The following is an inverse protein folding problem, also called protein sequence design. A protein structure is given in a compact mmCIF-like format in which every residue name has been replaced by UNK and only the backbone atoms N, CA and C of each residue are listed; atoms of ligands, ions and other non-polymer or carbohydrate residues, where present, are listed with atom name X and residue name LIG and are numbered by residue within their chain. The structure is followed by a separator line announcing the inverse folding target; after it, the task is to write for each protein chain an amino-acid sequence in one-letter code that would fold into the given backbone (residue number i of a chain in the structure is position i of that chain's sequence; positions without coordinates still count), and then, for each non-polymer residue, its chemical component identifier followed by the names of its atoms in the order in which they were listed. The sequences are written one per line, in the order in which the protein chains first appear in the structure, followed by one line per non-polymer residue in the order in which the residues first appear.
data_IF_740126110733
#
_entry.id   IF_740126110733
#
_cell.length_a   1.000
_cell.length_b   1.000
_cell.length_c   1.000
_cell.angle_alpha   90.00
_cell.angle_beta   90.00
_cell.angle_gamma   90.00
#
_symmetry.space_group_name_H-M   'P 1'
#
loop_
_entity.id
_entity.type
_entity.pdbx_description
1 polymer ?
#
# COMPACT_ATOMS: atom_id res chain seq x y z
N UNK A 1 -24.11 -42.59 -4.37
CA UNK A 1 -23.45 -41.45 -4.16
C UNK A 1 -22.21 -41.23 -5.21
N UNK A 2 -22.80 -40.99 -6.51
CA UNK A 2 -21.75 -40.65 -7.92
C UNK A 2 -20.80 -39.32 -7.88
N UNK A 3 -19.86 -38.96 -7.81
CA UNK A 3 -18.85 -38.06 -7.71
C UNK A 3 -18.68 -38.18 -9.27
N UNK A 4 -19.37 -37.13 -9.85
CA UNK A 4 -19.26 -36.91 -11.45
C UNK A 4 -17.38 -36.33 -12.08
N UNK A 5 -16.77 -36.89 -12.45
CA UNK A 5 -15.42 -36.43 -12.86
C UNK A 5 -15.36 -35.32 -13.41
N UNK A 6 -17.09 -34.80 -14.20
CA UNK A 6 -16.98 -33.38 -15.04
C UNK A 6 -16.74 -32.21 -13.75
N UNK A 7 -17.44 -32.47 -12.43
CA UNK A 7 -17.67 -31.38 -11.20
C UNK A 7 -15.65 -31.71 -10.83
N UNK A 8 -15.36 -32.46 -10.59
CA UNK A 8 -13.80 -32.94 -9.78
C UNK A 8 -12.92 -32.01 -10.97
N UNK A 9 -13.04 -32.03 -12.53
CA UNK A 9 -12.35 -31.53 -13.13
C UNK A 9 -12.77 -29.74 -13.03
N UNK A 10 -13.72 -29.80 -13.05
CA UNK A 10 -14.20 -28.10 -13.27
C UNK A 10 -13.85 -27.21 -11.72
N UNK A 11 -13.70 -28.17 -10.91
CA UNK A 11 -13.13 -27.67 -9.70
C UNK A 11 -12.00 -27.61 -9.20
N UNK A 12 -10.86 -28.70 -9.87
CA UNK A 12 -9.24 -28.55 -10.19
C UNK A 12 -8.88 -27.86 -10.69
N UNK A 13 -9.40 -27.03 -12.46
CA UNK A 13 -9.36 -25.85 -13.10
C UNK A 13 -10.05 -24.84 -12.60
N UNK A 14 -11.12 -24.43 -11.94
CA UNK A 14 -11.50 -23.55 -10.83
C UNK A 14 -10.07 -22.80 -9.53
N UNK A 15 -9.89 -24.15 -8.60
CA UNK A 15 -8.95 -23.62 -8.03
C UNK A 15 -7.82 -23.00 -8.80
N UNK A 16 -6.92 -23.97 -9.44
CA UNK A 16 -5.77 -23.48 -10.30
C UNK A 16 -5.72 -21.98 -11.02
N UNK A 17 -6.85 -21.39 -11.16
CA UNK A 17 -7.20 -19.74 -11.44
C UNK A 17 -7.30 -19.28 -10.54
N UNK A 18 -7.21 -19.81 -9.23
CA UNK A 18 -7.45 -18.91 -7.90
C UNK A 18 -6.16 -18.93 -7.49
N UNK A 19 -5.51 -20.09 -7.56
CA UNK A 19 -3.58 -19.73 -7.38
C UNK A 19 -3.15 -19.07 -8.29
N UNK A 20 -3.33 -18.48 -9.97
CA UNK A 20 -2.83 -18.15 -10.88
C UNK A 20 -2.88 -16.53 -10.21
N UNK A 21 -4.28 -16.11 -9.57
CA UNK A 21 -4.55 -14.82 -9.12
C UNK A 21 -4.43 -14.22 -8.05
N UNK A 22 -3.21 -14.78 -7.63
CA UNK A 22 -3.00 -14.91 -6.36
C UNK A 22 -4.09 -14.29 -4.96
N UNK A 23 -4.96 -14.89 -5.27
CA UNK A 23 -6.02 -15.30 -4.38
C UNK A 23 -6.46 -16.63 -3.59
N UNK A 24 -5.91 -16.26 -2.25
CA UNK A 24 -6.53 -16.76 -1.52
C UNK A 24 -7.99 -16.83 -0.74
N UNK A 25 -8.29 -18.34 -0.62
CA UNK A 25 -9.62 -18.55 0.07
C UNK A 25 -9.60 -19.05 1.54
N UNK A 26 -10.29 -18.28 2.73
CA UNK A 26 -10.09 -18.31 3.85
C UNK A 26 -11.54 -18.76 4.25
N UNK A 27 -11.73 -19.77 5.12
CA UNK A 27 -12.87 -20.22 5.71
C UNK A 27 -12.97 -19.25 7.09
N UNK A 28 -13.82 -18.23 7.55
CA UNK A 28 -13.86 -17.68 8.71
C UNK A 28 -15.38 -18.04 9.59
N UNK A 29 -15.44 -18.58 10.86
CA UNK A 29 -16.16 -18.59 11.57
C UNK A 29 -16.94 -17.21 12.26
N UNK A 30 -18.12 -16.38 11.84
CA UNK A 30 -18.44 -15.46 11.84
C UNK A 30 -19.83 -15.81 12.61
N UNK A 31 -20.38 -14.63 13.77
CA UNK A 31 -21.51 -14.41 14.25
C UNK A 31 -21.88 -14.16 12.70
N UNK A 32 -23.16 -14.61 12.69
CA UNK A 32 -24.65 -14.29 11.42
C UNK A 32 -24.41 -12.58 11.35
N UNK A 33 -24.54 -11.89 13.03
CA UNK A 33 -25.16 -10.55 11.90
C UNK A 33 -23.45 -9.48 11.72
N UNK A 34 -22.61 -9.81 11.86
CA UNK A 34 -21.10 -9.95 11.52
C UNK A 34 -21.06 -10.20 9.81
N UNK A 35 -21.67 -10.82 9.43
CA UNK A 35 -21.09 -11.44 7.78
C UNK A 35 -21.76 -9.77 7.35
N UNK A 36 -22.68 -9.01 7.23
CA UNK A 36 -22.43 -8.05 6.24
C UNK A 36 -21.59 -6.85 6.34
N UNK A 37 -21.20 -6.82 7.81
CA UNK A 37 -20.13 -5.67 8.00
C UNK A 37 -18.66 -6.07 7.43
N UNK A 38 -18.39 -7.63 7.29
CA UNK A 38 -16.95 -8.23 6.75
C UNK A 38 -17.35 -8.40 5.61
N UNK A 39 -18.69 -8.34 4.37
CA UNK A 39 -18.49 -8.03 2.91
C UNK A 39 -18.62 -6.78 2.65
N UNK A 40 -19.03 -6.03 3.50
CA UNK A 40 -18.93 -4.61 3.05
C UNK A 40 -17.15 -4.23 3.39
N UNK A 41 -16.67 -4.71 4.27
CA UNK A 41 -15.14 -4.41 4.67
C UNK A 41 -14.40 -4.73 3.43
N UNK A 42 -14.46 -6.26 3.29
CA UNK A 42 -14.19 -6.72 1.99
C UNK A 42 -14.12 -6.32 0.68
N UNK A 43 -15.35 -5.66 0.03
CA UNK A 43 -15.48 -4.94 -0.99
C UNK A 43 -14.16 -3.71 -1.06
N UNK A 44 -14.80 -3.20 0.37
CA UNK A 44 -13.68 -1.77 0.51
C UNK A 44 -12.24 -1.95 -0.02
N UNK A 45 -11.77 -2.96 0.94
CA UNK A 45 -10.68 -3.23 0.75
C UNK A 45 -10.14 -3.80 -1.01
N UNK A 46 -10.82 -4.37 -1.61
CA UNK A 46 -11.20 -4.74 -3.15
C UNK A 46 -11.06 -3.31 -3.98
N UNK A 47 -11.46 -2.16 -3.38
CA UNK A 47 -11.73 -1.40 -4.01
C UNK A 47 -10.35 -0.34 -4.08
N UNK A 48 -10.02 -0.28 -2.57
CA UNK A 48 -8.61 0.44 -2.05
C UNK A 48 -7.45 -0.40 -3.10
N UNK A 49 -7.33 -1.72 -3.01
CA UNK A 49 -6.18 -2.46 -3.93
C UNK A 49 -6.66 -2.16 -5.09
N UNK A 50 -7.51 -2.10 -5.98
CA UNK A 50 -7.30 -1.26 -7.36
C UNK A 50 -7.38 -0.35 -7.15
N UNK A 51 -7.52 0.69 -6.46
CA UNK A 51 -7.15 2.11 -6.66
C UNK A 51 -5.44 2.11 -6.44
N UNK A 52 -5.14 1.44 -5.57
CA UNK A 52 -3.62 1.98 -5.43
C UNK A 52 -2.98 1.09 -6.57
N UNK A 53 -3.29 0.23 -7.25
CA UNK A 53 -2.86 -0.45 -8.10
C UNK A 53 -2.85 0.65 -9.92
N UNK A 54 -3.74 0.78 -10.03
CA UNK A 54 -3.98 2.36 -10.92
C UNK A 54 -3.10 3.82 -10.27
N UNK A 55 -3.21 3.90 -9.62
CA UNK A 55 -1.95 5.00 -8.92
C UNK A 55 -0.70 4.34 -9.38
N UNK A 56 -0.46 3.19 -8.99
CA UNK A 56 1.12 3.00 -8.80
C UNK A 56 1.69 2.49 -10.13
N UNK A 57 0.59 2.51 -11.41
CA UNK A 57 0.71 2.16 -13.09
C UNK A 57 1.97 2.89 -13.26
N UNK A 58 1.68 4.33 -12.97
CA UNK A 58 3.40 5.11 -13.51
C UNK A 58 4.75 5.36 -13.23
N UNK A 59 4.55 5.10 -11.75
CA UNK A 59 5.66 4.84 -11.00
C UNK A 59 6.31 3.62 -11.36
N UNK A 60 5.53 2.44 -11.61
CA UNK A 60 6.02 0.88 -12.03
C UNK A 60 6.34 1.19 -13.15
N UNK A 61 6.01 1.40 -14.01
CA UNK A 61 6.25 1.55 -15.58
C UNK A 61 8.17 1.92 -15.71
N UNK A 62 8.04 3.36 -14.93
CA UNK A 62 9.52 3.88 -14.67
C UNK A 62 10.31 3.14 -14.06
N UNK A 63 10.20 2.86 -12.73
CA UNK A 63 10.72 1.65 -12.18
C UNK A 63 11.72 0.06 -12.68
N UNK A 64 10.59 -0.18 -13.87
CA UNK A 64 10.47 -1.36 -13.77
C UNK A 64 11.50 -1.37 -15.61
N UNK A 65 11.19 -0.21 -16.38
CA UNK A 65 11.38 -0.14 -18.06
C UNK A 65 12.99 -0.83 -18.20
N UNK A 66 14.18 -0.47 -16.86
CA UNK A 66 15.28 -1.59 -17.39
C UNK A 66 15.34 -2.52 -16.61
N UNK A 67 14.52 -3.22 -16.09
CA UNK A 67 14.71 -4.09 -14.91
C UNK A 67 14.04 -5.86 -15.34
N UNK A 68 15.10 -6.97 -15.10
CA UNK A 68 14.79 -8.17 -15.77
C UNK A 68 14.04 -8.35 -14.79
N UNK A 69 13.68 -8.47 -13.76
CA UNK A 69 12.43 -8.58 -13.11
C UNK A 69 11.48 -7.50 -12.23
N UNK A 70 10.49 -7.55 -12.88
CA UNK A 70 9.24 -6.58 -12.65
C UNK A 70 9.06 -6.43 -11.79
N UNK A 71 8.87 -5.23 -10.70
CA UNK A 71 8.21 -5.43 -9.22
C UNK A 71 6.67 -5.18 -9.58
N UNK A 72 6.18 -5.89 -8.51
CA UNK A 72 4.21 -5.52 -8.83
C UNK A 72 3.69 -4.40 -7.76
N UNK A 73 2.48 -3.86 -8.08
CA UNK A 73 2.02 -2.78 -7.42
C UNK A 73 1.58 -2.93 -5.97
N UNK A 74 1.68 -4.26 -5.09
CA UNK A 74 1.57 -5.17 -4.18
C UNK A 74 3.20 -5.14 -3.74
N UNK A 75 4.33 -5.87 -4.17
CA UNK A 75 5.49 -5.65 -3.72
C UNK A 75 6.36 -4.20 -3.58
N UNK A 76 5.54 -3.24 -4.84
CA UNK A 76 6.07 -1.80 -4.07
C UNK A 76 5.57 -1.16 -2.82
N UNK A 77 4.35 -2.02 -2.63
CA UNK A 77 3.73 -1.19 -1.28
C UNK A 77 4.13 -1.61 -0.24
N UNK A 78 4.65 -3.49 -0.16
CA UNK A 78 5.55 -3.92 0.82
C UNK A 78 6.58 -3.37 1.04
N UNK A 79 7.20 -2.89 0.15
CA UNK A 79 8.66 -2.25 -0.04
C UNK A 79 8.68 -0.72 0.83
N UNK A 80 7.44 0.18 0.17
CA UNK A 80 7.30 1.04 1.23
C UNK A 80 7.09 1.06 2.58
N UNK A 81 6.45 0.02 3.01
CA UNK A 81 6.01 -0.32 4.54
C UNK A 81 7.69 -0.64 5.09
N UNK A 82 8.66 -0.90 4.32
CA UNK A 82 9.55 -1.29 5.20
C UNK A 82 9.64 -3.01 5.71
N UNK A 83 8.73 -3.76 5.81
CA UNK A 83 7.89 -4.40 6.61
C UNK A 83 9.12 -6.35 6.47
N UNK A 84 9.57 -5.90 5.23
CA UNK A 84 10.74 -6.87 4.80
C UNK A 84 11.50 -6.42 3.64
N UNK A 85 12.92 -6.22 4.03
CA UNK A 85 13.79 -5.24 3.03
C UNK A 85 14.55 -6.79 2.66
N UNK A 86 14.21 -6.28 0.86
CA UNK A 86 14.42 -7.66 -0.06
C UNK A 86 15.70 -7.17 -0.88
N UNK A 87 17.16 -7.11 -0.85
CA UNK A 87 17.79 -6.05 -1.52
C UNK A 87 17.24 -6.54 -3.12
N UNK A 88 16.96 -7.42 -3.67
CA UNK A 88 17.11 -7.64 -5.23
C UNK A 88 16.15 -6.55 -5.34
N UNK A 89 15.04 -6.04 -4.60
CA UNK A 89 14.13 -4.78 -4.90
C UNK A 89 15.08 -2.89 -4.86
N UNK A 90 16.50 -3.21 -4.09
CA UNK A 90 16.91 -2.21 -4.34
C UNK A 90 16.66 -1.13 -5.33
N UNK A 91 17.05 -1.96 -6.34
CA UNK A 91 17.26 -0.76 -7.51
C UNK A 91 15.87 -0.40 -8.15
N UNK A 92 14.79 -0.80 -7.93
CA UNK A 92 13.74 -0.45 -7.78
C UNK A 92 13.29 0.73 -7.14
N UNK A 93 13.76 0.71 -6.07
CA UNK A 93 13.32 1.39 -4.46
C UNK A 93 14.52 2.97 -4.75
N UNK A 94 16.06 2.87 -5.20
CA UNK A 94 16.50 4.15 -5.82
C UNK A 94 15.53 4.32 -7.20
N UNK A 95 15.21 3.77 -8.00
CA UNK A 95 14.40 4.22 -9.01
C UNK A 95 13.59 5.46 -8.76
N UNK A 96 12.38 4.77 -7.56
CA UNK A 96 11.60 5.39 -7.21
C UNK A 96 11.57 6.91 -6.42
N UNK A 97 12.77 6.60 -6.05
CA UNK A 97 13.12 8.05 -5.21
C UNK A 97 13.93 9.24 -6.40
N UNK A 98 14.94 8.21 -7.22
CA UNK A 98 15.54 9.24 -8.26
C UNK A 98 14.77 9.24 -9.91
N UNK A 99 14.40 8.81 -10.28
CA UNK A 99 13.96 8.84 -11.67
C UNK A 99 12.31 8.89 -11.49
N UNK A 100 11.26 8.45 -10.86
CA UNK A 100 9.88 8.65 -10.86
C UNK A 100 9.48 10.57 -10.81
N UNK A 101 8.70 10.61 -11.29
CA UNK A 101 8.43 12.04 -11.26
C UNK A 101 7.28 12.07 -9.91
N UNK A 102 7.19 13.48 -9.20
CA UNK A 102 7.24 14.16 -8.30
C UNK A 102 5.74 13.99 -8.17
N UNK A 103 5.05 14.56 -8.94
CA UNK A 103 4.19 14.29 -8.95
C UNK A 103 3.36 13.30 -9.24
N UNK A 104 3.72 12.05 -9.74
CA UNK A 104 3.56 10.58 -10.04
C UNK A 104 3.47 10.30 -8.26
N UNK A 105 4.33 10.20 -7.39
CA UNK A 105 4.79 10.02 -6.02
C UNK A 105 3.51 10.59 -5.36
N UNK A 106 3.34 11.84 -5.67
CA UNK A 106 2.25 12.94 -5.07
C UNK A 106 0.79 12.01 -4.94
N UNK A 107 0.73 11.83 -6.02
CA UNK A 107 -0.91 11.12 -6.17
C UNK A 107 -0.80 9.82 -5.83
N UNK A 108 0.66 8.76 -5.67
CA UNK A 108 -0.20 7.72 -4.45
C UNK A 108 -0.31 8.09 -3.18
N UNK A 109 -0.04 9.42 -3.28
CA UNK A 109 -0.04 9.80 -1.79
C UNK A 109 -1.75 10.55 -1.39
N UNK A 110 -1.83 11.33 -2.36
CA UNK A 110 -3.75 11.56 -2.10
C UNK A 110 -4.55 10.15 -2.61
N UNK A 111 -4.13 9.37 -2.91
CA UNK A 111 -5.05 8.17 -3.46
C UNK A 111 -4.78 7.18 -2.06
N UNK A 112 -3.98 7.30 -0.89
CA UNK A 112 -3.77 6.89 -0.20
C UNK A 112 -3.18 5.37 -0.25
N UNK A 113 -2.17 5.29 -1.21
CA UNK A 113 -1.59 4.09 -1.08
C UNK A 113 -0.57 4.12 -0.37
N UNK A 114 -0.04 5.41 0.04
CA UNK A 114 1.11 5.33 0.75
C UNK A 114 1.34 6.93 1.56
N UNK A 115 1.70 7.16 2.49
CA UNK A 115 2.00 8.32 3.53
C UNK A 115 3.27 8.53 3.01
N UNK A 116 3.49 10.55 2.90
CA UNK A 116 4.62 11.14 3.42
C UNK A 116 5.69 10.38 4.71
N UNK A 117 5.39 10.05 5.75
CA UNK A 117 5.92 9.39 6.99
C UNK A 117 6.53 8.05 6.43
N UNK A 118 5.74 7.52 5.45
CA UNK A 118 5.85 6.08 4.99
C UNK A 118 7.00 6.11 3.93
N UNK A 119 7.06 7.08 3.47
CA UNK A 119 7.82 7.39 2.22
C UNK A 119 9.15 7.19 2.88
N UNK A 120 9.32 8.77 3.99
CA UNK A 120 10.15 8.98 4.48
C UNK A 120 11.16 7.80 4.89
N UNK A 121 10.39 7.33 6.08
CA UNK A 121 11.06 5.63 6.64
C UNK A 121 12.06 5.21 5.03
N UNK A 122 11.03 4.80 4.64
CA UNK A 122 11.56 4.00 3.07
C UNK A 122 12.54 4.53 2.96
N UNK A 123 12.66 5.63 2.45
CA UNK A 123 13.91 6.95 2.40
C UNK A 123 15.37 5.98 3.12
N UNK A 124 14.86 6.02 4.23
CA UNK A 124 16.07 5.62 4.77
C UNK A 124 16.61 3.97 4.97
N UNK A 125 15.39 3.59 5.53
CA UNK A 125 15.45 1.82 5.38
C UNK A 125 16.31 1.30 3.68
N UNK A 126 15.95 2.12 2.62
CA UNK A 126 16.36 1.95 1.32
C UNK A 126 17.93 2.60 1.00
N UNK A 127 18.22 3.16 2.27
CA UNK A 127 19.37 4.19 1.99
C UNK A 127 19.76 4.94 0.50
N UNK A 128 18.49 5.82 0.23
CA UNK A 128 18.45 6.62 -0.37
C UNK A 128 17.83 7.86 -0.04
N UNK A 129 18.43 8.46 0.99
CA UNK A 129 18.60 9.81 1.63
C UNK A 129 19.32 11.10 0.81
N UNK A 130 20.43 10.56 -0.11
CA UNK A 130 20.50 11.60 -1.40
C UNK A 130 19.65 11.72 -2.58
N UNK A 131 18.72 10.79 -2.51
CA UNK A 131 17.59 10.56 -3.74
C UNK A 131 16.80 12.45 -4.20
N UNK A 132 17.15 12.29 -5.64
CA UNK A 132 16.41 13.57 -5.90
C UNK A 132 15.14 14.28 -5.23
N UNK A 133 14.08 12.73 -5.36
CA UNK A 133 12.56 13.05 -4.06
C UNK A 133 12.93 13.93 -2.41
N UNK A 134 14.10 13.24 -2.29
CA UNK A 134 14.29 12.86 -0.63
C UNK A 134 14.11 14.50 0.06
N UNK A 135 14.80 15.67 -0.19
CA UNK A 135 14.46 16.56 0.40
C UNK A 135 13.22 17.21 0.49
N UNK A 136 12.19 17.16 -0.91
CA UNK A 136 10.59 17.14 -0.73
C UNK A 136 10.18 16.10 0.11
N UNK A 137 10.43 14.98 0.08
CA UNK A 137 9.56 13.68 0.97
C UNK A 137 10.04 14.18 2.63
N UNK A 138 11.15 14.39 2.99
CA UNK A 138 11.55 15.23 4.35
C UNK A 138 10.58 16.65 4.25
N UNK A 139 10.42 17.43 3.75
CA UNK A 139 9.56 18.62 4.21
C UNK A 139 8.36 18.04 4.04
N UNK A 140 7.62 17.26 3.27
CA UNK A 140 6.36 17.20 3.56
C UNK A 140 5.50 15.74 4.92
N UNK A 141 6.51 15.36 5.12
CA UNK A 141 6.05 14.70 6.08
C UNK A 141 6.21 15.17 7.61
N UNK A 142 7.70 16.38 7.56
CA UNK A 142 7.64 17.15 8.72
C UNK A 142 6.44 18.10 8.88
N UNK A 143 6.00 18.41 7.55
CA UNK A 143 4.62 19.18 7.47
C UNK A 143 3.38 18.46 8.60
N UNK A 144 3.63 17.30 7.52
CA UNK A 144 2.29 16.37 8.31
C UNK A 144 2.33 16.12 9.87
N UNK A 145 3.58 15.53 10.29
CA UNK A 145 3.82 15.70 11.93
C UNK A 145 3.59 16.99 12.38
N UNK A 146 4.30 18.12 12.42
CA UNK A 146 3.78 19.85 12.86
C UNK A 146 2.48 19.35 12.93
N UNK A 147 1.35 19.24 11.76
CA UNK A 147 0.35 19.65 11.73
C UNK A 147 -0.60 18.73 13.22
N UNK A 148 -0.24 17.34 12.90
CA UNK A 148 -0.33 16.19 13.62
C UNK A 148 -0.14 16.52 15.66
N UNK A 149 0.81 17.21 15.68
CA UNK A 149 1.43 17.28 16.81
C UNK A 149 0.60 18.95 17.38
N UNK A 150 0.45 19.89 16.26
CA UNK A 150 -0.33 21.04 16.99
C UNK A 150 -1.96 21.20 17.10
N UNK A 151 -2.20 19.75 16.82
CA UNK A 151 -3.76 19.04 17.13
C UNK A 151 -3.97 18.91 18.20
N UNK A 152 -2.83 18.30 19.38
CA UNK A 152 -3.20 17.78 20.03
C UNK A 152 -3.26 18.86 21.80
N UNK A 153 -2.89 20.10 21.35
CA UNK A 153 -2.55 21.24 22.02
C UNK A 153 -4.08 22.43 22.29
N UNK A 154 -5.20 22.14 21.73
CA UNK A 154 -6.35 23.09 21.51
C UNK A 154 -7.38 22.51 23.24
N UNK A 155 -7.04 21.65 23.81
CA UNK A 155 -8.43 21.03 24.09
C UNK A 155 -8.38 21.97 25.97
N UNK A 156 -7.12 22.17 26.87
CA UNK A 156 -6.99 22.65 27.93
C UNK A 156 -6.79 23.70 28.34
N UNK A 157 -7.63 24.57 27.94
CA UNK A 157 -7.65 25.89 28.80
C UNK A 157 -9.08 27.01 29.04
N UNK A 158 -10.35 26.19 28.82
CA UNK A 158 -11.79 26.83 28.95
C UNK A 158 -12.44 26.13 30.08
N UNK A 159 -11.92 26.14 31.05
CA UNK A 159 -12.88 26.37 32.37
C UNK A 159 -12.16 26.28 33.96
N UNK A 160 -12.22 27.73 34.11
CA UNK A 160 -11.98 28.05 35.35
C UNK A 160 -12.16 29.10 35.47
N UNK A 161 -12.70 30.19 35.24
CA UNK A 161 -13.13 31.51 36.17
C UNK A 161 -14.90 31.80 36.09
N UNK A 162 -15.62 31.53 37.08
CA UNK A 162 -16.88 32.44 36.95
C UNK A 162 -17.25 32.03 38.70
N UNK A 163 -16.77 33.01 39.11
CA UNK A 163 -17.21 33.71 40.63
C UNK A 163 -18.66 34.06 39.99
#
# INVERSE_FOLDING_TARGET
MSSDPTIRTRMRRYRTRQTELGRRRLELRLREDAVPAVRAFAGRCERELAAAEQVCRLPLKTMNAPRPQAMDAATLLECLRAETVRTEWLPHMQALFDEVDMGAVHDMVLAGATTFETLYHALRVWRCEDARLAPWIKEMADLHLARNAGGHSSGAGRDTARA
#
